data_IF_629648307615
#
_entry.id   IF_629648307615
#
_cell.length_a   1.000
_cell.length_b   1.000
_cell.length_c   1.000
_cell.angle_alpha   90.00
_cell.angle_beta   90.00
_cell.angle_gamma   90.00
#
_symmetry.space_group_name_H-M   'P 1'
#
loop_
_entity.id
_entity.type
_entity.pdbx_description
1 polymer ?
#
# COMPACT_ATOMS: atom_id res chain seq x y z
N UNK A 1 -0.66 -18.64 8.10
CA UNK A 1 0.02 -17.27 8.22
C UNK A 1 -1.12 -16.12 7.65
N UNK A 2 -1.17 -14.79 8.76
CA UNK A 2 -1.63 -13.68 7.93
C UNK A 2 -1.63 -12.95 7.15
N UNK A 3 -2.40 -12.43 6.09
CA UNK A 3 -1.52 -11.74 5.22
C UNK A 3 -2.23 -9.87 5.70
N UNK A 4 -1.42 -9.18 4.97
CA UNK A 4 -2.16 -7.57 5.66
C UNK A 4 -1.72 -6.75 3.84
N UNK A 5 -2.97 -5.85 3.36
CA UNK A 5 -2.85 -5.25 2.26
C UNK A 5 -2.71 -3.32 3.07
N UNK A 6 -2.22 -2.67 2.81
CA UNK A 6 -2.35 -1.27 3.36
C UNK A 6 -2.47 -0.38 1.94
N UNK A 7 -3.83 0.14 1.73
CA UNK A 7 -4.20 1.58 1.15
C UNK A 7 -4.44 3.18 1.87
N UNK A 8 -3.26 3.76 1.92
CA UNK A 8 -3.30 5.02 2.50
C UNK A 8 -3.64 5.77 1.19
N UNK A 9 -4.36 6.67 1.86
CA UNK A 9 -5.27 7.65 0.63
C UNK A 9 -4.44 8.61 0.68
N UNK A 10 -4.20 9.62 1.76
CA UNK A 10 -3.56 10.62 1.67
C UNK A 10 -2.14 10.95 0.18
N UNK A 11 -1.46 9.73 0.76
CA UNK A 11 -0.64 10.46 -0.80
C UNK A 11 -1.05 10.87 -1.83
N UNK A 12 -2.72 10.47 -2.29
CA UNK A 12 -2.95 10.37 -3.56
C UNK A 12 -3.51 12.02 -3.62
N UNK A 13 -3.85 12.88 -2.75
CA UNK A 13 -4.75 14.24 -2.77
C UNK A 13 -3.21 15.15 -2.57
N UNK A 14 -2.19 14.80 -2.61
CA UNK A 14 -0.74 15.38 -2.40
C UNK A 14 0.17 15.55 -3.80
N UNK A 15 -0.59 14.40 -4.70
CA UNK A 15 0.03 13.81 -6.09
C UNK A 15 0.67 14.90 -7.10
N UNK A 16 -0.15 16.62 -7.02
CA UNK A 16 0.21 17.47 -7.45
C UNK A 16 1.81 17.94 -7.11
N UNK A 17 2.53 17.94 -6.09
CA UNK A 17 3.54 18.07 -5.28
C UNK A 17 4.27 17.39 -5.67
N UNK A 18 4.08 15.94 -6.31
CA UNK A 18 5.24 14.70 -6.64
C UNK A 18 5.30 15.30 -8.38
N UNK A 19 4.87 15.81 -9.01
CA UNK A 19 4.46 16.12 -10.62
C UNK A 19 6.59 16.34 -10.72
N UNK A 20 7.49 16.79 -10.13
CA UNK A 20 9.11 17.21 -10.18
C UNK A 20 9.55 15.64 -10.26
N UNK A 21 9.40 14.27 -10.36
CA UNK A 21 9.84 13.57 -9.92
C UNK A 21 9.66 11.95 -10.59
N UNK A 22 9.42 12.52 -11.80
CA UNK A 22 9.31 10.98 -13.03
C UNK A 22 8.18 9.99 -12.94
N UNK A 23 7.33 10.32 -11.97
CA UNK A 23 5.69 9.73 -12.16
C UNK A 23 5.15 10.10 -13.14
N UNK A 24 5.10 9.71 -14.03
CA UNK A 24 5.00 9.72 -15.24
C UNK A 24 3.05 9.40 -14.86
N UNK A 25 2.52 10.67 -14.48
CA UNK A 25 1.04 10.93 -14.02
C UNK A 25 0.30 11.53 -15.57
N UNK A 26 0.20 10.94 -16.62
CA UNK A 26 -0.26 11.49 -17.47
C UNK A 26 -1.97 11.66 -17.19
N UNK A 27 -2.54 11.54 -16.32
CA UNK A 27 -3.82 12.13 -16.05
C UNK A 27 -3.59 13.66 -14.88
N UNK A 28 -4.10 14.67 -15.71
CA UNK A 28 -4.52 15.95 -14.96
C UNK A 28 -5.60 15.44 -14.00
N UNK A 29 -5.43 14.58 -12.69
CA UNK A 29 -6.64 14.14 -11.51
C UNK A 29 -6.22 15.89 -10.80
N UNK A 30 -7.37 16.53 -11.50
CA UNK A 30 -7.99 17.12 -10.96
C UNK A 30 -9.54 16.85 -9.76
N UNK A 31 -9.09 15.91 -9.61
CA UNK A 31 -9.93 15.20 -8.84
C UNK A 31 -10.42 15.47 -7.25
N UNK A 32 -11.10 16.14 -6.51
CA UNK A 32 -11.13 15.97 -5.03
C UNK A 32 -11.75 14.79 -4.75
N UNK A 33 -11.55 13.79 -5.12
CA UNK A 33 -12.11 12.33 -4.37
C UNK A 33 -11.41 11.59 -5.08
N UNK A 34 -11.03 10.55 -3.94
CA UNK A 34 -10.16 9.72 -4.47
C UNK A 34 -11.02 8.60 -5.14
N UNK A 35 -9.69 8.17 -6.17
CA UNK A 35 -10.10 7.24 -7.11
C UNK A 35 -8.65 6.11 -7.65
N UNK A 36 -9.33 5.01 -8.30
CA UNK A 36 -7.87 4.34 -8.91
C UNK A 36 -8.53 3.80 -9.80
N UNK A 37 -7.70 3.29 -10.64
CA UNK A 37 -8.10 3.02 -12.16
C UNK A 37 -8.40 1.28 -11.88
N UNK A 38 -9.40 0.87 -12.70
CA UNK A 38 -9.64 -0.72 -12.67
C UNK A 38 -9.31 -1.61 -12.57
N UNK A 39 -7.84 -1.54 -13.24
CA UNK A 39 -7.12 -2.63 -13.15
C UNK A 39 -6.47 -3.14 -11.63
N UNK A 40 -6.50 -1.68 -10.69
CA UNK A 40 -5.60 -1.77 -9.30
C UNK A 40 -6.94 -2.45 -8.89
N UNK A 41 -7.88 -2.00 -8.66
CA UNK A 41 -9.11 -2.75 -8.25
C UNK A 41 -9.32 -4.13 -8.31
N UNK A 42 -9.51 -4.30 -9.67
CA UNK A 42 -9.35 -6.00 -9.90
C UNK A 42 -7.82 -6.40 -9.46
N UNK A 43 -6.85 -6.16 -9.47
CA UNK A 43 -5.32 -6.38 -8.46
C UNK A 43 -5.95 -6.66 -6.99
N UNK A 44 -6.60 -5.84 -6.20
CA UNK A 44 -6.86 -5.55 -4.84
C UNK A 44 -7.63 -6.85 -4.31
N UNK A 45 -8.65 -7.10 -5.65
CA UNK A 45 -9.88 -8.13 -5.60
C UNK A 45 -8.78 -9.40 -5.74
N UNK A 46 -8.20 -9.77 -6.57
CA UNK A 46 -7.78 -11.07 -7.09
C UNK A 46 -6.34 -11.50 -5.89
N UNK A 47 -5.99 -10.66 -5.69
CA UNK A 47 -4.89 -10.64 -4.64
C UNK A 47 -5.66 -10.92 -3.31
N UNK A 48 -6.47 -10.35 -2.71
CA UNK A 48 -7.36 -11.11 -1.98
C UNK A 48 -8.05 -12.70 -1.72
N UNK A 49 -8.53 -12.68 -2.31
CA UNK A 49 -9.13 -13.86 -2.78
C UNK A 49 -8.31 -15.05 -3.02
N UNK A 50 -7.11 -14.55 -3.80
CA UNK A 50 -6.15 -15.61 -4.31
C UNK A 50 -5.46 -16.34 -2.34
N UNK A 51 -4.87 -14.60 -2.09
CA UNK A 51 -4.53 -15.15 -0.57
C UNK A 51 -5.32 -16.06 0.22
N UNK A 52 -6.64 -15.73 0.60
CA UNK A 52 -7.52 -16.13 1.36
C UNK A 52 -7.91 -17.56 1.23
N UNK A 53 -7.92 -18.31 -0.11
CA UNK A 53 -8.19 -18.99 -0.63
C UNK A 53 -7.02 -20.66 -0.48
N UNK A 54 -5.78 -19.64 -0.32
CA UNK A 54 -4.68 -21.02 -0.61
C UNK A 54 -4.00 -21.01 0.78
N UNK A 55 -3.49 -19.20 1.05
CA UNK A 55 -3.11 -19.36 2.32
C UNK A 55 -3.30 -18.67 3.63
N UNK A 56 -4.51 -18.00 3.85
CA UNK A 56 -5.04 -18.08 4.63
C UNK A 56 -6.02 -16.73 5.28
N UNK A 57 -6.03 -15.96 6.37
CA UNK A 57 -6.78 -14.75 6.90
C UNK A 57 -6.07 -13.65 6.07
N UNK A 58 -6.69 -12.33 5.51
CA UNK A 58 -6.28 -11.10 5.20
C UNK A 58 -6.97 -10.23 5.89
N UNK A 59 -6.04 -9.25 6.42
CA UNK A 59 -6.61 -7.71 6.94
C UNK A 59 -6.06 -6.79 6.10
N UNK A 60 -7.01 -5.92 5.97
CA UNK A 60 -7.19 -4.18 5.42
C UNK A 60 -6.95 -3.29 6.45
N UNK A 61 -5.31 -2.91 5.74
CA UNK A 61 -5.25 -1.58 6.58
C UNK A 61 -5.60 -0.78 5.60
N UNK A 62 -6.79 0.44 6.01
CA UNK A 62 -6.82 2.06 4.88
C UNK A 62 -7.30 3.29 5.74
N UNK A 63 -7.81 4.00 5.57
CA UNK A 63 -8.43 5.31 5.72
C UNK A 63 -10.03 5.26 5.83
N UNK A 64 -10.62 6.09 6.26
CA UNK A 64 -12.11 6.59 6.28
C UNK A 64 -12.35 6.40 4.26
N UNK A 65 -11.78 7.76 4.11
CA UNK A 65 -12.01 7.66 2.36
C UNK A 65 -11.34 6.16 1.18
N UNK A 66 -10.54 5.64 1.99
CA UNK A 66 -10.10 4.39 1.34
C UNK A 66 -11.22 3.35 1.47
N UNK A 67 -11.76 3.56 2.60
CA UNK A 67 -13.14 2.25 2.85
C UNK A 67 -13.96 3.02 2.22
N UNK A 68 -14.63 3.51 2.50
CA UNK A 68 -15.87 4.46 1.48
C UNK A 68 -15.62 4.14 -0.08
N UNK A 69 -14.23 4.55 -0.26
CA UNK A 69 -14.60 4.16 -1.84
C UNK A 69 -14.35 2.62 -2.38
N UNK A 70 -13.86 1.53 -1.32
CA UNK A 70 -13.99 0.42 -1.54
C UNK A 70 -15.44 -0.39 -1.47
N UNK A 71 -15.87 0.30 -0.42
CA UNK A 71 -17.37 -0.02 -0.32
C UNK A 71 -18.45 0.09 -1.76
N UNK A 72 -17.87 0.54 -2.30
CA UNK A 72 -18.63 0.57 -3.82
C UNK A 72 -18.32 -0.95 -5.04
N UNK A 73 -17.23 -1.08 -4.71
CA UNK A 73 -17.12 -2.76 -5.27
C UNK A 73 -17.14 -3.96 -4.49
N UNK A 74 -17.78 -3.45 -2.74
CA UNK A 74 -17.98 -4.72 -2.26
C UNK A 74 -16.47 -5.10 -1.62
N UNK A 75 -15.24 -4.64 -2.14
CA UNK A 75 -13.72 -5.02 -1.68
C UNK A 75 -13.59 -5.53 -0.25
N UNK A 76 -14.59 -4.41 0.63
CA UNK A 76 -14.44 -4.69 2.04
C UNK A 76 -14.57 -6.39 2.42
N UNK A 77 -15.59 -6.90 1.74
CA UNK A 77 -16.19 -8.27 1.95
C UNK A 77 -15.39 -9.26 1.61
N UNK A 78 -13.87 -9.33 1.20
CA UNK A 78 -13.06 -10.03 0.94
C UNK A 78 -11.78 -10.08 2.02
N UNK A 79 -12.44 -9.32 3.12
CA UNK A 79 -11.22 -8.94 4.19
C UNK A 79 -11.56 -9.86 5.60
N UNK A 80 -10.76 -10.56 5.87
CA UNK A 80 -11.14 -10.97 7.63
C UNK A 80 -11.45 -9.91 8.78
N UNK A 81 -10.75 -8.91 8.20
CA UNK A 81 -10.49 -7.79 9.17
C UNK A 81 -9.90 -6.61 8.70
N UNK A 82 -10.51 -5.61 9.21
CA UNK A 82 -10.32 -3.77 8.36
C UNK A 82 -9.57 -3.13 9.38
N UNK A 83 -9.02 -2.49 9.59
CA UNK A 83 -8.55 -1.96 10.40
C UNK A 83 -8.43 -0.30 9.53
N UNK A 84 -9.15 0.72 9.78
CA UNK A 84 -9.21 2.45 9.74
C UNK A 84 -8.82 3.69 10.29
N UNK A 85 -8.81 2.66 12.13
CA UNK A 85 -8.21 3.81 12.73
C UNK A 85 -6.91 4.10 12.97
N UNK A 86 -5.92 3.18 12.67
CA UNK A 86 -4.78 3.18 12.72
C UNK A 86 -4.02 4.20 11.57
N UNK A 87 -4.53 4.48 10.60
CA UNK A 87 -4.02 5.11 9.35
C UNK A 87 -5.35 6.76 9.46
N UNK A 88 -6.23 6.69 9.99
CA UNK A 88 -6.65 7.90 10.36
C UNK A 88 -6.41 8.81 11.39
N UNK A 89 -5.79 8.05 12.25
CA UNK A 89 -4.58 8.44 13.68
C UNK A 89 -3.97 8.79 12.59
N UNK A 90 -2.43 8.26 12.27
CA UNK A 90 -1.50 8.26 11.36
C UNK A 90 -1.65 9.82 10.90
N UNK A 91 -2.52 10.08 10.57
CA UNK A 91 -2.88 11.04 9.31
C UNK A 91 -2.61 12.73 10.16
N UNK A 92 -2.58 12.91 11.25
CA UNK A 92 -2.23 13.70 11.90
C UNK A 92 -0.73 13.85 12.84
N UNK A 93 0.38 13.19 12.22
CA UNK A 93 1.36 13.04 12.06
C UNK A 93 2.39 13.73 11.16
N UNK A 94 3.48 14.40 11.63
CA UNK A 94 4.46 15.28 10.60
C UNK A 94 5.33 15.27 9.31
N UNK A 95 4.09 13.26 9.36
CA UNK A 95 5.35 13.20 7.87
C UNK A 95 4.39 14.02 6.34
N UNK A 96 4.91 14.35 5.75
CA UNK A 96 4.20 14.52 4.61
C UNK A 96 4.33 13.37 3.35
N UNK A 97 2.68 13.06 3.57
CA UNK A 97 2.68 11.89 2.77
C UNK A 97 2.94 11.98 1.02
N UNK A 98 3.07 13.77 0.81
CA UNK A 98 3.70 13.74 -0.62
C UNK A 98 5.18 13.25 -0.70
N UNK A 99 5.89 13.96 0.57
CA UNK A 99 7.56 13.08 0.02
C UNK A 99 7.89 11.81 0.74
N UNK A 100 6.65 11.00 1.46
CA UNK A 100 6.79 9.63 2.24
C UNK A 100 5.41 8.99 1.50
N UNK A 101 4.98 9.08 0.78
CA UNK A 101 3.92 8.25 0.24
C UNK A 101 4.14 6.59 1.20
N UNK A 102 4.91 5.94 1.13
CA UNK A 102 4.72 4.67 1.95
C UNK A 102 4.80 4.86 2.52
N UNK A 103 5.32 5.69 4.02
CA UNK A 103 5.42 5.70 5.23
C UNK A 103 3.90 5.20 6.06
N UNK A 104 2.67 5.45 5.71
CA UNK A 104 1.51 4.52 6.03
C UNK A 104 1.44 3.24 6.20
N UNK A 105 2.62 2.65 4.88
CA UNK A 105 2.62 1.10 4.85
C UNK A 105 3.79 0.81 5.62
N UNK A 106 4.89 1.11 6.01
CA UNK A 106 5.80 1.14 7.07
C UNK A 106 5.34 0.89 8.59
N UNK A 107 4.62 2.28 9.14
CA UNK A 107 4.01 2.12 9.89
C UNK A 107 3.10 1.23 10.00
N UNK A 108 2.01 0.72 9.18
CA UNK A 108 1.04 -0.56 9.57
C UNK A 108 2.08 -2.05 9.65
N UNK A 109 3.26 -1.89 8.65
CA UNK A 109 4.51 -2.78 8.92
C UNK A 109 4.75 -2.99 10.80
N UNK A 110 5.28 -1.85 10.94
CA UNK A 110 5.96 -1.92 12.33
C UNK A 110 4.70 -2.20 13.58
N UNK A 111 3.59 -2.23 13.33
CA UNK A 111 2.64 -2.57 14.06
C UNK A 111 1.85 -3.57 14.41
N UNK A 112 2.98 -4.71 13.07
CA UNK A 112 2.28 -6.15 13.52
C UNK A 112 2.84 -6.96 14.65
N UNK A 113 2.01 -8.06 15.09
CA UNK A 113 2.74 -8.96 15.30
C UNK A 113 3.24 -10.30 14.62
N UNK A 114 4.43 -10.35 14.69
CA UNK A 114 4.78 -11.81 13.46
C UNK A 114 4.71 -13.04 13.98
N UNK A 115 4.23 -13.71 12.94
CA UNK A 115 4.37 -14.43 11.70
C UNK A 115 3.41 -13.16 10.93
N UNK A 116 3.57 -12.49 9.85
CA UNK A 116 2.74 -11.78 8.87
C UNK A 116 3.37 -11.68 7.15
N UNK A 117 2.83 -11.43 6.82
CA UNK A 117 2.99 -11.51 4.98
C UNK A 117 2.38 -9.85 4.64
N UNK A 118 3.24 -9.17 4.19
CA UNK A 118 2.92 -8.24 3.64
C UNK A 118 2.71 -8.29 2.02
N UNK A 119 1.45 -7.67 1.52
CA UNK A 119 1.19 -8.15 -0.01
C UNK A 119 1.12 -6.36 -0.20
N UNK A 120 1.57 -5.78 -1.20
CA UNK A 120 0.91 -4.88 -1.87
C UNK A 120 -0.02 -5.82 -3.08
N UNK A 121 -0.99 -4.63 -3.17
CA UNK A 121 -1.83 -4.86 -3.77
C UNK A 121 -2.50 -5.56 -4.64
N UNK A 122 -1.59 -5.12 -5.90
CA UNK A 122 -1.51 -5.77 -6.44
C UNK A 122 -0.12 -7.35 -7.47
N UNK A 123 0.09 -6.95 -5.82
CA UNK A 123 0.66 -8.59 -5.79
C UNK A 123 0.01 -9.90 -5.76
N UNK A 124 0.00 -10.82 -6.83
CA UNK A 124 -1.22 -12.03 -6.71
C UNK A 124 -0.52 -13.35 -6.62
N UNK A 125 -0.47 -14.12 -5.18
CA UNK A 125 0.01 -15.07 -5.12
C UNK A 125 -0.87 -15.95 -5.48
N UNK A 126 -0.63 -16.96 -6.54
CA UNK A 126 -1.09 -18.25 -7.13
C UNK A 126 -1.19 -19.14 -6.63
N UNK A 127 -0.05 -19.89 -5.53
CA UNK A 127 0.13 -20.85 -4.70
C UNK A 127 0.19 -20.88 -3.22
N UNK A 128 0.42 -21.95 -2.81
CA UNK A 128 0.52 -21.65 -1.16
C UNK A 128 1.71 -21.74 -1.04
N UNK A 129 2.44 -21.02 -0.14
CA UNK A 129 3.38 -20.33 0.49
C UNK A 129 4.74 -21.39 0.59
N UNK A 130 5.55 -21.51 -0.03
CA UNK A 130 6.45 -23.16 0.57
C UNK A 130 7.05 -23.26 2.22
N UNK A 131 6.73 -23.82 2.63
CA UNK A 131 7.64 -24.29 3.88
C UNK A 131 8.79 -23.48 4.35
N UNK A 132 9.59 -23.22 3.24
CA UNK A 132 10.90 -22.59 3.26
C UNK A 132 11.06 -21.14 3.59
N UNK A 133 9.61 -20.45 3.12
CA UNK A 133 9.30 -18.74 3.51
C UNK A 133 8.71 -18.72 4.59
N UNK A 134 8.08 -19.79 4.73
CA UNK A 134 6.83 -19.75 6.19
C UNK A 134 7.83 -20.12 7.49
N UNK A 135 9.18 -20.69 7.21
CA UNK A 135 9.99 -20.96 8.18
C UNK A 135 10.84 -19.78 8.41
N UNK A 136 11.57 -19.16 7.60
CA UNK A 136 12.39 -17.97 7.66
C UNK A 136 12.08 -16.88 8.41
N UNK A 137 13.05 -16.37 8.75
CA UNK A 137 12.95 -14.68 9.45
C UNK A 137 12.45 -13.76 8.96
N UNK A 138 13.05 -13.98 7.70
CA UNK A 138 12.31 -12.22 6.90
C UNK A 138 12.90 -13.00 5.32
N UNK A 139 11.62 -12.83 4.53
CA UNK A 139 11.82 -13.25 3.18
C UNK A 139 11.28 -12.06 2.05
N UNK A 140 11.60 -11.74 0.95
CA UNK A 140 11.53 -10.62 0.28
C UNK A 140 11.66 -11.32 -1.14
N UNK A 141 10.28 -10.45 -1.51
CA UNK A 141 10.44 -10.88 -3.21
C UNK A 141 11.40 -10.68 -4.06
N UNK A 142 12.02 -9.73 -3.77
CA UNK A 142 13.51 -9.28 -4.71
C UNK A 142 14.21 -7.80 -4.31
N UNK A 143 15.16 -7.64 -4.53
CA UNK A 143 15.80 -6.19 -4.07
C UNK A 143 15.95 -5.53 -5.13
N UNK A 144 15.15 -4.11 -4.79
CA UNK A 144 15.53 -3.05 -5.83
C UNK A 144 16.53 -2.10 -5.36
N UNK A 145 16.88 -2.48 -6.73
CA UNK A 145 18.46 -1.12 -7.09
C UNK A 145 17.69 0.07 -7.70
N UNK A 146 18.05 0.55 -6.38
CA UNK A 146 17.96 2.19 -6.87
C UNK A 146 18.42 2.63 -8.58
N UNK A 147 17.36 2.36 -8.96
CA UNK A 147 18.03 3.13 -10.71
C UNK A 147 16.95 4.80 -10.43
N UNK A 148 18.26 5.35 -10.80
CA UNK A 148 18.03 7.15 -10.58
C UNK A 148 16.70 7.74 -11.34
N UNK A 149 15.47 6.84 -12.04
CA UNK A 149 14.56 7.01 -12.61
C UNK A 149 13.07 7.11 -11.13
N UNK A 150 13.31 6.14 -10.67
CA UNK A 150 12.49 5.88 -9.25
C UNK A 150 12.58 6.45 -7.84
N UNK A 151 13.82 7.26 -7.83
CA UNK A 151 14.02 7.39 -6.35
C UNK A 151 14.84 8.54 -6.09
N UNK A 152 15.02 10.13 -5.44
CA UNK A 152 15.45 10.81 -5.19
C UNK A 152 17.09 10.71 -4.81
N UNK A 153 17.72 11.40 -5.54
CA UNK A 153 19.38 11.22 -5.44
C UNK A 153 19.35 12.09 -4.17
N UNK A 154 20.16 12.48 -3.13
CA UNK A 154 20.43 12.96 -1.95
C UNK A 154 20.43 14.43 -2.46
N UNK A 155 20.99 15.24 -2.96
CA UNK A 155 20.93 15.98 -3.29
C UNK A 155 19.63 16.83 -3.71
N UNK A 156 18.61 16.04 -3.64
CA UNK A 156 17.14 16.34 -4.32
C UNK A 156 16.72 16.13 -2.82
N UNK A 157 16.54 15.87 -1.95
CA UNK A 157 16.24 15.38 -0.90
C UNK A 157 16.77 16.87 -0.01
N UNK A 158 17.87 17.31 -0.11
CA UNK A 158 18.49 18.43 0.71
C UNK A 158 17.49 19.70 0.17
N UNK A 159 17.44 19.88 -0.91
CA UNK A 159 16.68 21.33 -2.05
C UNK A 159 14.90 20.79 -0.76
N UNK A 160 14.29 19.91 -0.82
CA UNK A 160 13.01 19.90 -0.99
C UNK A 160 13.26 20.26 1.37
N UNK A 161 14.29 19.73 1.66
CA UNK A 161 14.23 20.37 3.29
C UNK A 161 14.43 21.86 3.54
N UNK A 162 15.14 22.62 2.60
CA UNK A 162 15.55 23.75 3.35
C UNK A 162 14.68 24.93 2.74
#
# INVERSE_FOLDING_TARGET
MRAIHVNWTKPFFHRDRLRGHGFNTTRELKSETYDQPDYQILYTMLSSVYWKELNGPIKLYTDSVGLAFYQQFRIPELYDEIDINFLNGYSKTDVDPAHFWTSGKIKCLANQASPFVFLDQDMIIRSKLPDSVLKSDLTVTHWEIPRGYYYFNEDDWKKDIS
#
